data_IF_146582184013
#
_entry.id   IF_146582184013
#
_cell.length_a   1.000
_cell.length_b   1.000
_cell.length_c   1.000
_cell.angle_alpha   90.00
_cell.angle_beta   90.00
_cell.angle_gamma   90.00
#
_symmetry.space_group_name_H-M   'P 1'
#
loop_
_entity.id
_entity.type
_entity.pdbx_description
1 polymer ?
#
# COMPACT_ATOMS: atom_id res chain seq x y z
N UNK A 1 -15.21 16.57 9.37
CA UNK A 1 -15.03 15.37 9.04
C UNK A 1 -16.93 14.71 9.72
N UNK A 2 -17.71 14.15 8.75
CA UNK A 2 -19.00 14.05 9.20
C UNK A 2 -19.02 12.72 9.97
N UNK A 3 -19.85 12.11 10.33
CA UNK A 3 -19.83 10.04 10.89
C UNK A 3 -19.80 9.56 9.67
N UNK A 4 -20.79 9.98 8.63
CA UNK A 4 -20.71 8.93 7.27
C UNK A 4 -19.71 9.67 6.43
N UNK A 5 -18.98 10.41 6.08
CA UNK A 5 -17.92 10.75 5.49
C UNK A 5 -16.82 9.95 6.35
N UNK A 6 -16.78 9.27 7.61
CA UNK A 6 -15.61 8.96 7.84
C UNK A 6 -16.01 7.54 7.84
N UNK A 7 -16.96 6.59 7.82
CA UNK A 7 -17.82 5.57 8.09
C UNK A 7 -16.93 5.12 6.17
N UNK A 8 -17.67 6.03 5.35
CA UNK A 8 -17.03 5.59 4.13
C UNK A 8 -15.52 5.43 4.23
N UNK A 9 -14.89 6.63 4.81
CA UNK A 9 -13.30 6.64 4.18
C UNK A 9 -12.93 5.18 5.08
N UNK A 10 -13.13 5.13 5.84
CA UNK A 10 -12.78 3.38 6.78
C UNK A 10 -13.14 2.25 6.03
N UNK A 11 -14.37 2.47 5.20
CA UNK A 11 -14.53 1.46 4.04
C UNK A 11 -13.91 1.01 3.43
N UNK A 12 -13.32 2.32 2.43
CA UNK A 12 -11.92 2.36 1.00
C UNK A 12 -10.83 2.41 1.97
N UNK A 13 -10.46 2.68 3.45
CA UNK A 13 -9.48 2.21 3.75
C UNK A 13 -9.19 0.43 4.30
N UNK A 14 -10.31 -0.07 4.37
CA UNK A 14 -10.25 -1.58 4.58
C UNK A 14 -10.36 -2.36 3.17
N UNK A 15 -11.24 -1.95 2.45
CA UNK A 15 -10.95 -2.44 1.30
C UNK A 15 -9.77 -2.27 0.89
N UNK A 16 -9.34 -0.77 0.54
CA UNK A 16 -7.70 -0.67 0.08
C UNK A 16 -7.00 -2.02 0.92
N UNK A 17 -6.77 -2.28 1.51
CA UNK A 17 -5.72 -3.27 2.57
C UNK A 17 -6.05 -4.49 1.80
N UNK A 18 -7.45 -4.96 1.45
CA UNK A 18 -7.71 -6.40 0.99
C UNK A 18 -7.01 -6.14 -0.48
N UNK A 19 -7.75 -5.19 -1.40
CA UNK A 19 -7.44 -5.29 -2.41
C UNK A 19 -6.04 -5.14 -3.11
N UNK A 20 -5.21 -4.30 -1.84
CA UNK A 20 -3.48 -4.21 -2.43
C UNK A 20 -2.66 -4.64 -2.02
N UNK A 21 -2.76 -5.69 -1.03
CA UNK A 21 -2.57 -7.52 -0.29
C UNK A 21 -2.68 -8.27 -1.56
N UNK A 22 -3.99 -8.22 -1.46
CA UNK A 22 -3.95 -9.51 -3.14
C UNK A 22 -2.83 -9.42 -4.00
N UNK A 23 -3.46 -8.02 -4.66
CA UNK A 23 -2.62 -7.90 -5.86
C UNK A 23 -1.42 -7.63 -5.86
N UNK A 24 -0.66 -7.51 -4.39
CA UNK A 24 0.41 -7.40 -4.53
C UNK A 24 1.39 -8.52 -4.46
N UNK A 25 0.33 -9.80 -3.68
CA UNK A 25 0.78 -10.82 -3.65
C UNK A 25 0.52 -11.83 -5.19
N UNK A 26 -0.15 -11.72 -5.79
CA UNK A 26 -0.31 -12.39 -7.24
C UNK A 26 0.68 -11.19 -8.12
N UNK A 27 1.06 -10.30 -8.02
CA UNK A 27 2.14 -10.08 -8.92
C UNK A 27 3.77 -10.25 -8.16
N UNK A 28 3.73 -11.17 -7.54
CA UNK A 28 5.23 -11.22 -6.75
C UNK A 28 5.73 -10.01 -6.10
N UNK A 29 5.03 -9.12 -5.62
CA UNK A 29 5.88 -7.81 -5.07
C UNK A 29 5.66 -7.96 -3.49
N UNK A 30 6.61 -8.67 -3.51
CA UNK A 30 7.11 -9.17 -1.80
C UNK A 30 7.23 -7.87 -0.88
N UNK A 31 7.55 -6.62 -1.33
CA UNK A 31 7.90 -5.77 -0.62
C UNK A 31 6.87 -5.17 0.20
N UNK A 32 5.42 -5.38 -0.66
CA UNK A 32 4.57 -5.00 0.02
C UNK A 32 3.75 -5.89 0.66
N UNK A 33 4.29 -7.31 0.64
CA UNK A 33 2.79 -8.24 1.54
C UNK A 33 3.56 -7.84 2.94
N UNK A 34 2.30 -8.22 3.85
CA UNK A 34 3.05 -7.61 5.33
C UNK A 34 3.14 -9.06 5.64
N UNK A 35 2.69 -10.44 5.29
CA UNK A 35 3.19 -12.08 6.17
C UNK A 35 3.40 -12.74 4.68
N UNK A 36 4.29 -11.92 4.29
CA UNK A 36 5.14 -13.27 2.87
C UNK A 36 5.15 -14.59 3.03
N UNK A 37 5.79 -15.33 4.86
CA UNK A 37 5.76 -16.21 4.79
C UNK A 37 4.50 -17.49 4.77
N UNK A 38 3.66 -16.50 4.95
CA UNK A 38 2.05 -17.27 4.54
C UNK A 38 0.99 -16.71 3.84
N UNK A 39 1.64 -16.96 2.53
CA UNK A 39 0.69 -16.72 1.11
C UNK A 39 -0.48 -16.96 1.15
N UNK A 40 -1.36 -18.04 1.61
CA UNK A 40 -2.17 -18.13 1.58
C UNK A 40 -3.41 -17.87 3.12
N UNK A 41 -2.28 -17.53 3.75
CA UNK A 41 -3.58 -16.43 4.53
C UNK A 41 -3.51 -15.03 4.28
N UNK A 42 -2.59 -14.87 4.11
CA UNK A 42 -2.69 -13.26 3.30
C UNK A 42 -3.58 -13.02 2.29
N UNK A 43 -3.69 -14.54 1.23
CA UNK A 43 -4.96 -14.17 0.01
C UNK A 43 -6.07 -14.57 0.95
N UNK A 44 -6.27 -15.03 2.01
CA UNK A 44 -7.72 -15.21 2.81
C UNK A 44 -7.79 -13.84 3.39
N UNK A 45 -7.28 -13.52 3.90
CA UNK A 45 -7.51 -12.41 4.95
C UNK A 45 -7.69 -11.10 4.24
N UNK A 46 -7.10 -11.07 2.71
CA UNK A 46 -7.06 -10.15 1.83
C UNK A 46 -8.34 -9.86 0.83
N UNK A 47 -9.38 -11.31 0.75
CA UNK A 47 -10.39 -11.52 0.18
C UNK A 47 -11.43 -11.20 1.79
N UNK A 48 -11.22 -11.69 2.61
CA UNK A 48 -11.78 -11.44 4.02
C UNK A 48 -12.50 -10.21 4.14
N UNK A 49 -11.38 -9.47 4.24
CA UNK A 49 -11.35 -8.02 4.71
C UNK A 49 -12.51 -6.51 4.07
N UNK A 50 -12.16 -7.54 2.57
CA UNK A 50 -13.14 -6.58 1.22
C UNK A 50 -14.66 -6.95 1.76
N UNK A 51 -14.83 -8.08 1.42
CA UNK A 51 -16.53 -9.02 2.24
C UNK A 51 -16.40 -8.32 3.35
N UNK A 52 -16.04 -8.03 4.53
CA UNK A 52 -16.11 -7.96 5.57
C UNK A 52 -16.61 -6.72 5.68
N UNK A 53 -16.19 -5.91 5.18
CA UNK A 53 -15.90 -4.54 4.82
C UNK A 53 -17.53 -3.72 4.41
N UNK A 54 -17.20 -4.03 3.05
CA UNK A 54 -18.40 -4.09 2.01
C UNK A 54 -19.69 -4.71 2.97
N UNK A 55 -20.19 -5.57 3.31
CA UNK A 55 -21.01 -6.35 3.72
C UNK A 55 -21.24 -5.02 5.41
N UNK A 56 -19.97 -4.76 5.89
CA UNK A 56 -20.18 -3.65 7.18
C UNK A 56 -21.46 -2.75 6.72
N UNK A 57 -20.52 -1.77 5.76
CA UNK A 57 -20.87 -0.43 5.29
C UNK A 57 -22.03 -0.32 4.43
N UNK A 58 -22.34 -1.48 3.95
CA UNK A 58 -23.53 -1.24 2.99
C UNK A 58 -24.82 -2.11 3.32
N UNK A 59 -24.63 -3.15 4.64
CA UNK A 59 -25.51 -3.49 5.45
C UNK A 59 -25.75 -2.91 6.79
N UNK A 60 -25.20 -1.85 7.24
CA UNK A 60 -25.30 -1.14 8.53
C UNK A 60 -26.35 -0.11 8.31
N UNK A 61 -26.70 0.35 7.13
CA UNK A 61 -27.55 1.83 6.64
C UNK A 61 -28.00 1.70 5.47
N UNK A 62 -29.16 2.44 5.37
CA UNK A 62 -29.64 2.94 3.86
C UNK A 62 -28.44 3.62 3.32
N UNK A 63 -27.37 3.93 2.60
CA UNK A 63 -26.51 4.38 2.08
C UNK A 63 -26.73 4.76 0.59
N UNK A 64 -27.93 4.57 -0.13
CA UNK A 64 -28.34 4.87 -1.21
C UNK A 64 -28.91 6.34 -1.53
N UNK A 65 -28.37 7.05 -0.86
CA UNK A 65 -29.20 8.40 -0.64
C UNK A 65 -28.41 9.39 -1.53
N UNK A 66 -29.18 10.50 -2.25
CA UNK A 66 -28.81 11.25 -3.25
C UNK A 66 -27.95 12.61 -2.80
N UNK A 67 -26.94 13.25 -3.31
CA UNK A 67 -26.17 13.94 -3.03
C UNK A 67 -26.64 15.55 -2.83
N UNK A 68 -27.69 15.48 -3.49
CA UNK A 68 -29.36 16.53 -2.94
C UNK A 68 -29.87 16.11 -1.73
N UNK A 69 -29.36 15.22 -0.85
CA UNK A 69 -30.23 15.52 0.30
C UNK A 69 -28.88 15.20 1.30
N UNK A 70 -29.17 13.45 1.89
CA UNK A 70 -27.50 13.13 3.04
C UNK A 70 -26.37 12.59 2.23
N UNK A 71 -26.59 12.48 1.10
CA UNK A 71 -25.20 11.95 0.39
C UNK A 71 -24.33 12.55 0.53
N UNK A 72 -23.22 11.95 0.26
CA UNK A 72 -21.95 12.98 0.28
C UNK A 72 -21.91 13.08 -1.66
N UNK A 73 -21.19 14.84 -1.83
CA UNK A 73 -20.72 15.39 -3.13
C UNK A 73 -20.03 14.38 -3.45
N UNK A 74 -19.93 14.65 -4.69
CA UNK A 74 -18.70 13.72 -5.56
C UNK A 74 -17.67 14.28 -5.27
N UNK A 75 -16.75 15.58 -5.11
CA UNK A 75 -15.69 15.80 -4.62
C UNK A 75 -15.79 15.24 -3.90
N UNK A 76 -16.61 15.78 -2.30
CA UNK A 76 -15.85 15.55 -1.14
C UNK A 76 -15.37 14.09 -1.18
N UNK A 77 -16.16 12.90 -1.51
CA UNK A 77 -16.70 11.42 -2.07
C UNK A 77 -15.02 11.18 -2.18
N UNK A 78 -14.68 11.66 -3.65
CA UNK A 78 -13.48 11.74 -4.22
C UNK A 78 -12.26 11.90 -3.31
N UNK A 79 -12.65 12.82 -2.60
CA UNK A 79 -11.06 13.41 -1.45
C UNK A 79 -10.81 12.28 -0.58
N UNK A 80 -12.15 11.83 0.02
CA UNK A 80 -11.89 11.02 1.24
C UNK A 80 -11.58 9.07 0.49
N UNK A 81 -12.19 9.13 -0.72
CA UNK A 81 -11.94 7.90 -1.49
C UNK A 81 -9.56 7.85 -1.62
N UNK A 82 -9.32 8.99 -2.16
CA UNK A 82 -8.12 9.15 -2.34
C UNK A 82 -7.56 9.20 -0.72
N UNK A 83 -7.73 9.89 -0.15
CA UNK A 83 -6.99 10.07 1.41
C UNK A 83 -7.03 8.40 2.07
N UNK A 84 -8.59 8.23 1.97
CA UNK A 84 -8.45 6.72 2.86
C UNK A 84 -7.60 5.40 1.96
N UNK A 85 -7.56 5.56 0.77
CA UNK A 85 -7.01 4.09 -0.46
C UNK A 85 -4.79 5.10 -0.19
N UNK A 86 -4.53 6.09 0.08
CA UNK A 86 -3.11 6.28 0.35
C UNK A 86 -2.93 6.08 1.55
N UNK A 87 -3.74 6.45 2.25
CA UNK A 87 -3.16 6.23 3.78
C UNK A 87 -3.42 4.37 4.21
N UNK A 88 -3.94 3.66 3.31
CA UNK A 88 -4.03 2.01 3.62
C UNK A 88 -2.45 1.49 2.90
N UNK A 89 -2.47 2.26 1.93
CA UNK A 89 -1.10 1.68 0.77
C UNK A 89 0.26 2.29 1.87
N UNK A 90 0.29 3.53 1.93
CA UNK A 90 1.42 3.71 2.76
C UNK A 90 1.47 2.95 4.26
N UNK A 91 0.49 2.64 5.00
CA UNK A 91 0.74 2.01 6.03
C UNK A 91 1.05 0.66 6.02
N UNK A 92 0.36 0.05 4.85
CA UNK A 92 1.13 -1.43 4.57
C UNK A 92 2.31 -1.45 4.25
N UNK A 93 2.93 -1.19 3.28
CA UNK A 93 4.29 -0.34 3.04
C UNK A 93 5.19 -0.16 3.97
N UNK A 94 4.40 0.31 5.27
CA UNK A 94 5.11 0.68 6.42
C UNK A 94 5.71 -0.66 7.40
N UNK A 95 3.94 -1.31 7.58
CA UNK A 95 4.17 -2.46 8.22
C UNK A 95 4.83 -3.90 7.50
N UNK A 96 4.94 -3.91 5.89
CA UNK A 96 5.58 -4.56 5.36
C UNK A 96 7.04 -4.53 5.41
N UNK A 97 7.30 -3.15 5.66
CA UNK A 97 8.58 -2.93 5.58
C UNK A 97 9.59 -3.11 7.02
N UNK A 98 8.59 -3.12 8.05
CA UNK A 98 9.28 -3.15 9.25
C UNK A 98 8.96 -4.94 9.70
N UNK A 99 7.85 -6.02 8.92
CA UNK A 99 7.65 -7.28 9.46
C UNK A 99 9.23 -7.80 8.12
N UNK A 100 9.16 -7.48 7.32
CA UNK A 100 10.46 -7.96 6.48
C UNK A 100 11.55 -7.39 6.16
N UNK A 101 11.90 -6.61 7.09
CA UNK A 101 13.04 -5.43 6.82
C UNK A 101 14.17 -6.69 6.89
N UNK A 102 14.66 -7.94 7.71
CA UNK A 102 15.31 -8.83 7.60
C UNK A 102 15.86 -9.36 6.16
N UNK A 103 14.46 -9.81 5.54
CA UNK A 103 15.08 -10.54 4.11
C UNK A 103 15.06 -9.23 3.11
N UNK A 104 14.45 -8.16 2.83
CA UNK A 104 14.66 -7.20 2.30
C UNK A 104 16.59 -6.67 2.43
N UNK A 105 16.46 -6.48 4.11
CA UNK A 105 18.56 -6.40 4.19
C UNK A 105 18.78 -7.07 3.00
N UNK A 106 18.60 -8.62 2.95
CA UNK A 106 19.87 -9.84 2.75
C UNK A 106 19.70 -9.48 0.49
N UNK A 107 18.67 -8.92 0.11
CA UNK A 107 18.56 -8.98 -1.36
C UNK A 107 18.66 -7.13 -1.37
N UNK A 108 19.08 -6.66 -0.55
CA UNK A 108 19.42 -4.75 -0.87
C UNK A 108 20.46 -4.40 -2.15
N UNK A 109 20.75 -3.17 -2.44
CA UNK A 109 21.29 -3.14 -3.09
C UNK A 109 22.67 -2.51 -2.86
N UNK A 110 24.02 -3.72 -3.45
CA UNK A 110 25.67 -3.14 -2.88
C UNK A 110 26.38 -2.08 -3.07
N UNK A 111 26.58 -1.21 -2.34
CA UNK A 111 26.93 -0.27 -2.66
C UNK A 111 28.32 0.17 -2.47
N UNK A 112 28.73 -0.94 -2.68
CA UNK A 112 30.34 -1.74 -3.08
C UNK A 112 30.38 -1.43 -4.37
N UNK A 113 29.61 -2.41 -5.09
CA UNK A 113 29.84 -2.98 -6.44
C UNK A 113 29.92 -1.32 -7.63
N UNK A 114 29.74 -0.19 -7.13
CA UNK A 114 29.66 1.05 -7.37
C UNK A 114 28.80 1.28 -8.87
N UNK A 115 27.46 0.12 -8.64
CA UNK A 115 26.43 0.55 -9.65
C UNK A 115 25.07 1.39 -8.88
N UNK A 116 24.19 1.81 -9.91
CA UNK A 116 23.09 2.19 -9.35
C UNK A 116 22.23 1.34 -8.90
N UNK A 117 21.79 1.91 -7.77
CA UNK A 117 20.27 0.94 -7.23
C UNK A 117 19.24 0.63 -8.42
N UNK A 118 18.57 -0.38 -8.38
CA UNK A 118 17.72 -0.76 -9.50
C UNK A 118 16.21 -0.04 -9.12
N UNK A 119 16.08 1.03 -10.26
CA UNK A 119 15.09 1.45 -10.16
C UNK A 119 13.09 0.74 -10.81
N UNK A 120 12.09 1.41 -9.81
CA UNK A 120 11.34 0.63 -10.49
C UNK A 120 10.51 -0.12 -9.78
N UNK A 121 9.32 -0.56 -10.12
CA UNK A 121 8.25 -1.70 -9.09
C UNK A 121 9.06 -3.17 -9.18
N UNK A 122 10.00 -3.61 -10.41
CA UNK A 122 10.39 -5.22 -10.29
C UNK A 122 11.54 -4.57 -9.31
N UNK A 123 12.19 -4.00 -8.26
CA UNK A 123 12.88 -4.16 -7.09
C UNK A 123 12.10 -4.44 -6.17
N UNK A 124 10.83 -4.18 -5.71
CA UNK A 124 9.78 -4.85 -4.60
C UNK A 124 9.45 -6.20 -5.07
N UNK A 125 9.83 -6.57 -5.63
CA UNK A 125 10.13 -8.53 -5.95
C UNK A 125 11.06 -8.79 -4.85
N UNK A 126 12.08 -7.79 -4.46
CA UNK A 126 13.36 -8.60 -3.77
C UNK A 126 13.69 -7.58 -2.82
N UNK A 127 12.63 -6.49 -2.58
CA UNK A 127 13.30 -5.54 -1.29
C UNK A 127 12.08 -5.07 -0.45
N UNK A 128 11.98 -4.26 0.12
CA UNK A 128 10.62 -3.62 0.77
C UNK A 128 11.16 -2.55 0.57
N UNK A 129 9.72 -1.51 0.36
CA UNK A 129 9.64 -0.59 0.37
C UNK A 129 10.18 1.11 0.60
N UNK A 130 10.54 0.40 2.29
CA UNK A 130 11.43 1.68 2.62
C UNK A 130 12.86 1.09 2.70
N UNK A 131 13.12 0.18 2.17
CA UNK A 131 14.88 0.07 1.96
C UNK A 131 15.28 0.63 0.62
N UNK A 132 14.21 0.22 -0.03
CA UNK A 132 13.84 0.51 -1.72
C UNK A 132 14.64 2.04 -1.51
N UNK A 133 13.66 2.97 -0.93
CA UNK A 133 13.77 4.33 -0.69
C UNK A 133 14.94 4.87 -0.23
N UNK A 134 15.57 4.10 1.13
CA UNK A 134 16.99 4.29 1.56
C UNK A 134 18.02 4.55 0.85
N UNK A 135 17.93 3.16 -0.06
CA UNK A 135 18.97 2.90 -0.79
C UNK A 135 19.25 4.06 -1.68
N UNK A 136 18.14 4.05 -2.29
CA UNK A 136 17.79 5.11 -3.32
C UNK A 136 18.83 6.53 -2.35
N UNK A 137 18.17 7.25 -1.43
CA UNK A 137 18.36 8.39 -0.78
C UNK A 137 20.09 8.18 -0.47
N UNK A 138 20.64 7.36 -0.22
CA UNK A 138 21.79 6.88 0.18
C UNK A 138 22.79 6.99 -0.93
N UNK A 139 22.25 6.54 -2.40
CA UNK A 139 23.21 6.47 -3.93
C UNK A 139 23.46 7.74 -4.18
N UNK A 140 22.00 8.64 -3.93
CA UNK A 140 22.41 10.24 -4.37
C UNK A 140 23.45 10.93 -3.41
N UNK A 141 22.88 10.53 -2.46
CA UNK A 141 24.13 11.61 -1.42
C UNK A 141 25.32 10.52 -1.60
N UNK A 142 26.02 9.22 -1.74
CA UNK A 142 27.05 9.18 -2.44
C UNK A 142 28.08 9.66 -3.40
N UNK A 143 27.14 9.81 -4.83
CA UNK A 143 27.31 9.85 -6.20
C UNK A 143 27.20 11.23 -6.32
N UNK A 144 26.73 12.23 -5.68
CA UNK A 144 26.52 13.51 -5.85
C UNK A 144 25.93 13.96 -6.96
N UNK A 145 25.41 13.53 -7.78
CA UNK A 145 24.63 13.77 -9.40
C UNK A 145 23.82 12.87 -10.06
N UNK A 146 22.72 13.11 -10.86
CA UNK A 146 21.54 12.37 -10.70
C UNK A 146 21.83 11.95 -12.19
N UNK A 147 22.80 12.47 -13.05
CA UNK A 147 22.78 13.12 -14.65
C UNK A 147 24.01 10.88 -15.15
N UNK A 148 23.98 10.14 -14.10
CA UNK A 148 24.70 9.32 -14.65
C UNK A 148 23.93 7.66 -14.74
N UNK A 149 22.52 7.99 -14.75
CA UNK A 149 20.84 7.32 -15.25
C UNK A 149 21.58 7.02 -16.66
N UNK A 150 22.08 6.03 -17.24
CA UNK A 150 22.11 6.06 -18.45
C UNK A 150 21.80 4.16 -18.40
#
# INVERSE_FOLDING_TARGET
>A
MSGFEFEYTLWVFLSTIGVFQYTALKNNLWGFVVLRNMPSTTKFLSVAIVICSFLWFFLSEDRNVPDTAEGIDGVVQTRWFAIGAISAIALLSLISSITNHRWGAQHGWDSSAQNWPPIGISWIEKTTFLRAIFCIIQAIYKNGIIWKIR
#
